data_IF_429435197486
#
_entry.id   IF_429435197486
#
_cell.length_a   1.000
_cell.length_b   1.000
_cell.length_c   1.000
_cell.angle_alpha   90.00
_cell.angle_beta   90.00
_cell.angle_gamma   90.00
#
_symmetry.space_group_name_H-M   'P 1'
#
loop_
_entity.id
_entity.type
_entity.pdbx_description
1 polymer ?
#
# COMPACT_ATOMS: atom_id res chain seq x y z
N UNK A 1 0.95 -1.97 13.89
CA UNK A 1 -0.60 -1.32 13.73
C UNK A 1 -0.84 -0.12 14.03
N UNK A 2 -0.94 1.22 13.17
CA UNK A 2 -0.58 2.37 13.55
C UNK A 2 -1.92 2.57 13.10
N UNK A 3 -2.50 3.59 14.59
CA UNK A 3 -3.98 4.23 14.29
C UNK A 3 -3.72 5.73 13.94
N UNK A 4 -4.01 6.40 13.02
CA UNK A 4 -4.15 7.87 12.90
C UNK A 4 -5.14 8.53 13.08
N UNK A 5 -5.69 9.56 13.55
CA UNK A 5 -6.76 10.16 13.44
C UNK A 5 -6.31 11.35 12.59
N UNK A 6 -6.93 11.94 11.58
CA UNK A 6 -7.21 13.26 10.73
C UNK A 6 -8.17 14.30 11.47
N UNK A 7 -7.74 15.73 11.28
CA UNK A 7 -8.43 16.74 11.89
C UNK A 7 -9.05 17.10 10.67
N UNK A 8 -9.21 16.84 9.07
CA UNK A 8 -10.09 16.90 8.15
C UNK A 8 -10.98 16.06 7.91
N UNK A 9 -10.97 14.66 8.17
CA UNK A 9 -12.10 13.08 8.46
C UNK A 9 -11.78 12.54 9.70
N UNK A 10 -13.27 13.06 9.99
CA UNK A 10 -13.51 12.15 11.27
C UNK A 10 -13.09 10.93 12.10
N UNK A 11 -13.42 10.08 10.85
CA UNK A 11 -13.18 8.80 10.83
C UNK A 11 -11.47 8.35 11.08
N UNK A 12 -10.75 7.16 11.63
CA UNK A 12 -10.17 6.68 11.88
C UNK A 12 -9.40 6.04 10.14
N UNK A 13 -8.12 6.75 10.09
CA UNK A 13 -7.15 6.29 8.68
C UNK A 13 -6.24 5.09 9.21
N UNK A 14 -5.66 3.88 8.58
CA UNK A 14 -5.11 3.01 8.65
C UNK A 14 -4.43 2.58 7.41
N UNK A 15 -3.11 2.69 7.69
CA UNK A 15 -2.48 2.23 6.34
C UNK A 15 -1.25 1.09 7.00
N UNK A 16 -1.32 0.24 6.51
CA UNK A 16 -0.73 -1.57 6.63
C UNK A 16 0.18 -1.44 5.71
N UNK A 17 1.56 -1.85 6.09
CA UNK A 17 2.79 -2.38 4.98
C UNK A 17 3.17 -3.45 5.50
N UNK A 18 3.61 -4.17 4.24
CA UNK A 18 4.62 -5.73 4.52
C UNK A 18 5.20 -5.83 2.99
N UNK A 19 6.30 -6.48 3.92
CA UNK A 19 7.27 -6.97 2.72
C UNK A 19 7.67 -7.87 2.76
N UNK A 20 7.18 -8.86 1.70
CA UNK A 20 7.69 -11.01 1.81
C UNK A 20 7.64 -10.94 0.70
N UNK A 21 8.01 -12.67 0.29
CA UNK A 21 7.96 -13.07 -0.93
C UNK A 21 6.75 -13.48 -1.26
N UNK A 22 6.30 -13.18 -2.50
CA UNK A 22 4.90 -13.55 -3.13
C UNK A 22 5.27 -14.82 -3.97
N UNK A 23 4.11 -15.46 -4.21
CA UNK A 23 3.89 -16.72 -4.86
C UNK A 23 3.53 -16.01 -6.46
N UNK A 24 3.55 -16.42 -7.35
CA UNK A 24 2.96 -16.48 -8.68
C UNK A 24 1.40 -16.07 -8.91
N UNK A 25 0.45 -17.21 -7.87
CA UNK A 25 -0.99 -16.66 -7.83
C UNK A 25 -0.82 -15.70 -7.28
N UNK A 26 -0.48 -15.36 -6.14
CA UNK A 26 -1.08 -14.19 -5.35
C UNK A 26 -0.34 -13.04 -5.33
N UNK A 27 0.09 -12.91 -6.47
CA UNK A 27 0.57 -11.82 -7.13
C UNK A 27 -0.23 -11.59 -8.21
N UNK A 28 -0.77 -12.55 -9.15
CA UNK A 28 -1.86 -12.44 -10.29
C UNK A 28 -3.38 -12.06 -9.44
N UNK A 29 -3.57 -12.69 -8.21
CA UNK A 29 -4.94 -11.96 -7.83
C UNK A 29 -5.00 -10.72 -7.60
N UNK A 30 -3.90 -10.52 -6.79
CA UNK A 30 -3.93 -8.60 -6.47
C UNK A 30 -3.36 -7.85 -7.54
N UNK A 31 -2.69 -8.25 -8.29
CA UNK A 31 -2.27 -7.45 -9.66
C UNK A 31 -2.96 -7.09 -11.12
N UNK A 32 -3.26 -8.15 -11.09
CA UNK A 32 -3.52 -9.42 -12.50
C UNK A 32 -2.25 -9.36 -13.49
N UNK A 33 -0.82 -9.15 -12.67
CA UNK A 33 0.41 -9.66 -13.52
C UNK A 33 0.28 -11.04 -13.40
N UNK A 34 0.55 -11.53 -14.16
CA UNK A 34 1.62 -12.81 -14.49
C UNK A 34 3.18 -12.86 -14.07
N UNK A 35 3.47 -13.99 -13.14
CA UNK A 35 4.82 -14.23 -13.21
C UNK A 35 5.68 -15.29 -13.19
N UNK A 36 6.73 -15.75 -13.68
CA UNK A 36 7.42 -17.34 -13.72
C UNK A 36 7.79 -17.83 -12.10
N UNK A 37 7.92 -16.91 -11.12
CA UNK A 37 8.24 -17.38 -10.03
C UNK A 37 7.97 -16.50 -8.79
N UNK A 38 8.30 -17.11 -7.70
CA UNK A 38 8.31 -15.91 -6.64
C UNK A 38 9.08 -14.74 -7.00
N UNK A 39 8.28 -13.67 -6.02
CA UNK A 39 9.02 -12.33 -6.23
C UNK A 39 8.91 -11.40 -4.59
N UNK A 40 9.80 -10.63 -4.56
CA UNK A 40 10.32 -9.99 -3.61
C UNK A 40 9.30 -8.71 -3.71
N UNK A 41 7.63 -8.45 -2.85
CA UNK A 41 6.66 -7.83 -3.33
C UNK A 41 6.65 -6.69 -1.76
N UNK A 42 6.19 -5.51 -1.98
CA UNK A 42 5.72 -4.64 -1.23
C UNK A 42 4.01 -4.36 -1.18
N UNK A 43 3.24 -4.84 0.30
CA UNK A 43 1.90 -4.82 -0.14
C UNK A 43 1.21 -3.75 0.83
N UNK A 44 0.12 -3.12 0.43
CA UNK A 44 -0.46 -1.75 1.58
C UNK A 44 -1.76 -2.38 1.10
N UNK A 45 -2.33 -1.99 2.41
CA UNK A 45 -4.03 -2.07 2.96
C UNK A 45 -3.96 -0.44 3.57
N UNK A 46 -4.93 -0.06 2.62
CA UNK A 46 -5.42 1.10 3.37
C UNK A 46 -7.17 0.88 3.91
N UNK A 47 -7.33 0.84 5.00
CA UNK A 47 -8.37 0.99 5.81
C UNK A 47 -9.34 1.99 6.43
N UNK A 48 -9.89 2.71 6.34
CA UNK A 48 -11.17 3.67 6.74
C UNK A 48 -11.93 3.44 7.75
N UNK A 49 -12.33 3.96 8.74
CA UNK A 49 -13.00 3.22 10.05
C UNK A 49 -13.11 1.67 10.13
N UNK A 50 -12.08 1.16 10.07
CA UNK A 50 -12.02 -0.06 10.22
C UNK A 50 -12.00 -0.99 8.92
N UNK A 51 -13.13 -0.28 7.72
CA UNK A 51 -13.38 -1.05 6.92
C UNK A 51 -12.12 -1.39 5.98
N UNK A 52 -10.99 -2.01 4.93
CA UNK A 52 -10.67 -2.41 4.29
C UNK A 52 -11.14 -1.45 3.20
N UNK A 53 -10.31 -0.95 2.26
CA UNK A 53 -10.85 0.20 1.23
C UNK A 53 -10.26 0.00 -0.02
N UNK A 54 -9.14 -0.39 0.28
CA UNK A 54 -8.15 -0.54 -0.87
C UNK A 54 -7.21 -1.63 -0.38
N UNK A 55 -6.67 -2.35 -1.32
CA UNK A 55 -5.42 -3.15 -1.38
C UNK A 55 -4.41 -3.01 -2.01
N UNK A 56 -2.87 -2.92 -2.52
CA UNK A 56 -1.99 -2.87 -3.44
C UNK A 56 -0.81 -3.54 -3.26
N UNK A 57 -0.29 -4.18 -4.40
CA UNK A 57 0.92 -4.33 -4.65
C UNK A 57 1.75 -4.25 -4.92
N UNK A 58 3.38 -4.31 -4.89
CA UNK A 58 4.35 -3.71 -6.14
C UNK A 58 4.83 -4.78 -5.71
N UNK A 59 5.49 -5.49 -7.26
CA UNK A 59 6.92 -6.41 -7.39
C UNK A 59 8.30 -5.19 -7.16
N UNK A 60 8.88 -5.63 -6.22
CA UNK A 60 9.77 -5.01 -5.71
C UNK A 60 10.97 -5.32 -6.99
N UNK A 61 11.70 -4.15 -8.04
CA UNK A 61 12.57 -4.49 -9.13
C UNK A 61 14.14 -4.72 -8.40
N UNK A 62 14.95 -5.49 -9.19
CA UNK A 62 16.61 -5.58 -8.69
C UNK A 62 17.16 -4.24 -9.29
N UNK A 63 16.93 -3.79 -10.02
CA UNK A 63 17.21 -1.91 -11.12
C UNK A 63 16.54 -1.31 -9.74
N UNK A 64 15.78 -1.06 -8.35
CA UNK A 64 15.80 -0.58 -7.75
C UNK A 64 16.15 -1.09 -6.49
N UNK A 65 17.35 -1.94 -6.31
CA UNK A 65 17.93 -2.83 -5.01
C UNK A 65 16.50 -3.07 -4.11
N UNK A 66 15.92 -3.83 -4.32
CA UNK A 66 14.77 -3.89 -3.63
C UNK A 66 14.43 -2.85 -2.82
N UNK A 67 14.22 -1.60 -3.23
CA UNK A 67 14.13 -0.41 -2.17
C UNK A 67 12.73 -0.43 -1.68
N UNK A 68 12.69 -0.73 -0.24
CA UNK A 68 11.25 -1.16 0.43
C UNK A 68 10.27 0.70 0.21
N UNK A 69 10.58 1.32 0.24
CA UNK A 69 10.13 2.88 0.33
C UNK A 69 9.67 2.63 -1.05
N UNK A 70 10.29 3.01 -2.09
CA UNK A 70 10.12 2.58 -3.41
C UNK A 70 8.55 1.70 -3.60
N UNK A 71 8.53 1.03 -3.62
CA UNK A 71 8.33 0.01 -3.36
C UNK A 71 6.55 0.10 -2.48
N UNK A 72 6.75 0.34 -1.38
CA UNK A 72 5.83 1.20 -0.65
C UNK A 72 4.80 2.10 -1.23
N UNK A 73 5.66 3.19 -1.63
CA UNK A 73 4.91 4.31 -2.41
C UNK A 73 4.50 3.77 -3.46
N UNK A 74 4.77 2.61 -4.45
CA UNK A 74 4.11 2.11 -5.87
C UNK A 74 2.59 1.14 -5.65
N UNK A 75 3.20 0.45 -4.20
CA UNK A 75 2.02 0.12 -3.78
C UNK A 75 0.75 0.12 -3.07
N UNK A 76 1.06 1.17 -2.54
CA UNK A 76 0.28 2.45 -2.27
C UNK A 76 -0.34 3.32 -2.85
N UNK A 77 0.22 3.83 -3.98
CA UNK A 77 -0.36 4.46 -5.14
C UNK A 77 -1.76 3.58 -5.68
N UNK A 78 -1.53 2.28 -6.16
CA UNK A 78 -2.10 0.99 -6.39
C UNK A 78 -3.59 0.75 -5.10
N UNK A 79 -2.89 1.15 -4.03
CA UNK A 79 -4.10 0.79 -2.93
C UNK A 79 -5.37 1.99 -2.92
N UNK A 80 -4.85 2.95 -2.98
CA UNK A 80 -5.77 4.01 -3.07
C UNK A 80 -6.06 4.58 -4.72
N UNK A 81 -5.80 4.26 -5.87
CA UNK A 81 -6.36 4.60 -6.91
C UNK A 81 -7.97 4.70 -7.21
N UNK A 82 -8.76 3.38 -6.57
CA UNK A 82 -10.00 3.72 -6.67
C UNK A 82 -10.97 4.80 -5.91
N UNK A 83 -9.98 5.23 -4.71
CA UNK A 83 -11.00 5.88 -3.87
C UNK A 83 -10.81 7.94 -4.68
N UNK A 84 -11.85 8.58 -3.74
CA UNK A 84 -11.92 9.71 -4.36
C UNK A 84 -11.09 10.62 -3.81
N UNK A 85 -10.58 11.76 -5.18
CA UNK A 85 -9.26 12.79 -4.77
C UNK A 85 -8.84 12.81 -2.98
N UNK A 86 -10.09 13.17 -2.28
CA UNK A 86 -9.93 13.64 -1.03
C UNK A 86 -9.56 12.84 0.02
N UNK A 87 -10.08 11.44 0.05
CA UNK A 87 -9.54 10.32 0.14
C UNK A 87 -8.05 10.02 0.08
N UNK A 88 -7.56 10.26 -1.24
CA UNK A 88 -6.10 9.58 -1.77
C UNK A 88 -5.16 10.85 -1.23
N UNK A 89 -5.95 11.84 -0.61
CA UNK A 89 -4.88 13.36 -0.39
C UNK A 89 -4.75 12.92 0.86
N UNK A 90 -5.88 12.34 1.84
CA UNK A 90 -5.75 12.05 3.26
C UNK A 90 -4.56 10.84 3.66
N UNK A 91 -4.99 9.72 3.02
CA UNK A 91 -4.20 8.95 3.20
C UNK A 91 -2.57 8.78 2.96
N UNK A 92 -2.47 9.77 1.84
CA UNK A 92 -0.78 10.22 1.45
C UNK A 92 -0.47 10.93 2.51
N UNK A 93 -1.27 11.79 3.51
CA UNK A 93 -0.50 12.39 4.45
C UNK A 93 -0.40 11.50 5.50
N UNK A 94 -1.38 10.68 5.77
CA UNK A 94 -0.88 9.73 7.06
C UNK A 94 0.07 8.42 6.68
N UNK A 95 0.52 8.38 5.37
CA UNK A 95 1.75 7.63 4.69
C UNK A 95 2.86 8.47 5.06
N UNK A 96 3.05 9.99 4.78
CA UNK A 96 4.00 11.05 5.03
C UNK A 96 4.31 10.89 6.53
N UNK A 97 3.59 11.33 7.13
CA UNK A 97 3.47 11.18 9.05
C UNK A 97 4.17 10.10 9.28
N UNK A 98 3.81 8.88 8.95
CA UNK A 98 4.52 7.25 9.10
C UNK A 98 6.43 7.23 9.07
N UNK A 99 6.17 7.66 7.61
CA UNK A 99 7.24 7.73 6.66
C UNK A 99 8.66 8.69 7.08
N UNK A 100 8.07 9.89 7.63
CA UNK A 100 9.06 11.09 8.01
C UNK A 100 9.21 10.90 9.58
N UNK A 101 9.11 10.20 10.56
CA UNK A 101 9.40 9.80 11.87
C UNK A 101 10.09 8.67 11.89
#
# INVERSE_FOLDING_TARGET
MLRIRSASFTGMIEVRFDHKICGPNEIKDVTGVSVDGERRCSLVTVSLEGNVVGRGMAICHPGDNFCRAAGRKKALSYAVFPLKKEDRREVWRVYLGTCNS
#
